data_IF_695543761758
#
_entry.id   IF_695543761758
#
_cell.length_a   1.000
_cell.length_b   1.000
_cell.length_c   1.000
_cell.angle_alpha   90.00
_cell.angle_beta   90.00
_cell.angle_gamma   90.00
#
_symmetry.space_group_name_H-M   'P 1'
#
loop_
_entity.id
_entity.type
_entity.pdbx_description
1 polymer ?
#
# COMPACT_ATOMS: atom_id res chain seq x y z
N UNK A 1 30.97 1.36 11.10
CA UNK A 1 29.66 1.64 10.76
C UNK A 1 28.85 0.35 11.46
N UNK A 2 27.93 0.48 11.76
CA UNK A 2 26.90 -0.55 12.05
C UNK A 2 26.25 -1.12 10.70
N UNK A 3 26.68 -2.69 10.40
CA UNK A 3 26.20 -3.51 9.57
C UNK A 3 25.05 -3.33 9.70
N UNK A 4 24.05 -3.11 8.86
CA UNK A 4 22.50 -3.09 8.91
C UNK A 4 22.13 -4.16 8.27
N UNK A 5 21.45 -5.01 8.85
CA UNK A 5 21.00 -6.12 8.26
C UNK A 5 19.37 -6.09 7.50
N UNK A 6 19.29 -6.21 6.34
CA UNK A 6 17.80 -5.78 5.65
C UNK A 6 17.38 -6.76 5.48
N UNK A 7 15.72 -7.18 5.62
CA UNK A 7 15.14 -8.55 4.96
C UNK A 7 14.10 -7.81 4.13
N UNK A 8 14.23 -8.23 2.82
CA UNK A 8 13.62 -8.34 1.74
C UNK A 8 12.26 -9.17 1.53
N UNK A 9 10.73 -8.73 1.65
CA UNK A 9 9.75 -9.16 2.08
C UNK A 9 9.01 -9.61 1.01
N UNK A 10 8.81 -10.72 0.26
CA UNK A 10 8.28 -10.70 -1.26
C UNK A 10 6.94 -11.77 -1.22
N UNK A 11 5.70 -11.18 -1.68
CA UNK A 11 4.20 -12.38 -1.35
C UNK A 11 4.43 -12.79 -2.27
N UNK A 12 4.26 -14.12 -2.70
CA UNK A 12 3.82 -14.82 -4.05
C UNK A 12 2.60 -15.45 -3.93
N UNK A 13 1.60 -14.67 -5.44
CA UNK A 13 0.48 -15.68 -6.05
C UNK A 13 0.18 -15.19 -7.15
N UNK A 14 0.75 -15.77 -8.19
CA UNK A 14 -0.75 -15.84 -9.37
C UNK A 14 0.79 -14.76 -10.26
N UNK A 15 1.53 -14.81 -10.13
CA UNK A 15 2.87 -13.71 -10.46
C UNK A 15 4.18 -14.52 -11.51
N UNK A 16 3.42 -15.44 -12.23
CA UNK A 16 4.74 -15.72 -12.97
C UNK A 16 4.91 -15.02 -13.90
N UNK A 17 4.42 -14.47 -14.58
CA UNK A 17 4.89 -13.39 -15.84
C UNK A 17 5.65 -12.17 -15.48
N UNK A 18 5.63 -11.89 -13.76
CA UNK A 18 6.83 -11.20 -13.30
C UNK A 18 7.66 -11.23 -12.28
N UNK A 19 7.33 -12.58 -12.03
CA UNK A 19 8.41 -12.43 -10.76
C UNK A 19 9.82 -12.99 -11.11
N UNK A 20 10.20 -13.15 -12.17
CA UNK A 20 11.68 -13.31 -13.01
C UNK A 20 11.93 -11.55 -13.13
N UNK A 21 11.69 -10.88 -12.97
CA UNK A 21 11.91 -9.20 -13.10
C UNK A 21 12.53 -9.16 -11.87
N UNK A 22 11.17 -8.88 -10.90
CA UNK A 22 11.37 -8.85 -9.97
C UNK A 22 12.46 -9.31 -8.98
N UNK A 23 12.62 -10.52 -8.97
CA UNK A 23 13.46 -11.11 -8.10
C UNK A 23 15.02 -10.86 -8.56
N UNK A 24 15.39 -10.85 -10.40
CA UNK A 24 16.93 -10.37 -10.59
C UNK A 24 16.75 -9.10 -10.21
N UNK A 25 15.68 -8.02 -10.12
CA UNK A 25 16.12 -6.61 -9.55
C UNK A 25 16.35 -6.63 -8.03
N UNK A 26 15.80 -7.80 -7.63
CA UNK A 26 16.23 -8.09 -5.74
C UNK A 26 17.44 -8.44 -5.57
N UNK A 27 18.38 -9.14 -6.53
CA UNK A 27 19.74 -10.00 -6.33
C UNK A 27 20.73 -9.09 -6.68
N UNK A 28 20.51 -8.27 -7.64
CA UNK A 28 21.07 -7.04 -8.24
C UNK A 28 21.55 -5.95 -7.39
N UNK A 29 21.03 -5.63 -5.88
CA UNK A 29 21.23 -4.73 -5.35
C UNK A 29 22.43 -4.48 -4.60
N UNK A 30 23.15 -3.65 -4.90
CA UNK A 30 24.33 -3.38 -4.50
C UNK A 30 24.74 -3.68 -2.72
N UNK A 31 23.70 -2.92 -2.07
CA UNK A 31 23.90 -3.42 -0.68
C UNK A 31 23.75 -4.85 -0.37
N UNK A 32 24.75 -5.36 0.26
CA UNK A 32 25.74 -6.77 0.69
C UNK A 32 24.70 -7.52 1.60
N UNK A 33 24.33 -6.75 2.74
CA UNK A 33 23.86 -7.62 4.18
C UNK A 33 21.93 -7.65 3.91
N UNK A 34 21.52 -8.64 3.00
CA UNK A 34 20.64 -8.69 2.91
C UNK A 34 20.14 -10.23 2.86
N UNK A 35 18.80 -10.23 3.78
CA UNK A 35 18.46 -11.90 3.36
C UNK A 35 16.70 -11.40 2.35
N UNK A 36 16.40 -12.57 1.74
CA UNK A 36 15.37 -12.48 0.81
C UNK A 36 14.63 -13.12 1.49
N UNK A 37 13.09 -13.06 1.58
CA UNK A 37 12.15 -13.99 2.21
C UNK A 37 11.07 -13.77 0.88
N UNK A 38 10.64 -15.09 0.42
CA UNK A 38 9.32 -15.14 -0.51
C UNK A 38 8.41 -16.43 0.39
N UNK A 39 7.72 -15.67 0.29
CA UNK A 39 6.56 -16.23 1.04
C UNK A 39 5.64 -16.37 0.08
N UNK A 40 5.29 -18.12 -0.60
CA UNK A 40 4.56 -18.83 -1.68
C UNK A 40 3.33 -18.82 -0.81
N UNK A 41 1.96 -17.86 -1.02
CA UNK A 41 0.75 -18.54 -0.99
C UNK A 41 -0.07 -19.76 -1.41
N UNK A 42 0.29 -20.39 -1.64
CA UNK A 42 0.27 -21.64 -2.00
C UNK A 42 -0.45 -21.59 -3.65
N UNK A 43 0.79 -20.89 -4.35
CA UNK A 43 0.46 -20.20 -5.82
C UNK A 43 0.57 -21.68 -6.71
N UNK A 44 -0.60 -21.66 -7.53
CA UNK A 44 -0.83 -22.97 -8.62
C UNK A 44 0.07 -22.71 -9.94
N UNK A 45 0.50 -21.69 -10.31
CA UNK A 45 1.41 -21.12 -11.50
C UNK A 45 3.03 -21.66 -11.44
N UNK A 46 3.50 -21.08 -11.85
CA UNK A 46 5.04 -21.47 -12.22
C UNK A 46 6.08 -20.54 -11.22
N UNK A 47 5.27 -19.49 -10.75
CA UNK A 47 5.68 -18.44 -10.09
C UNK A 47 7.25 -18.69 -8.91
N UNK A 48 7.14 -20.16 -8.39
CA UNK A 48 8.46 -20.52 -7.27
C UNK A 48 9.46 -21.68 -8.45
N UNK A 49 8.94 -22.17 -9.71
CA UNK A 49 10.03 -22.59 -9.97
C UNK A 49 11.14 -21.75 -10.54
N UNK A 50 10.03 -20.43 -11.16
CA UNK A 50 10.56 -19.15 -11.63
C UNK A 50 12.09 -18.54 -10.76
N UNK A 51 11.22 -18.27 -9.87
CA UNK A 51 11.85 -17.90 -8.35
C UNK A 51 13.37 -19.00 -8.30
N UNK A 52 13.38 -20.00 -8.41
CA UNK A 52 14.39 -21.02 -8.16
C UNK A 52 15.28 -21.52 -9.42
N UNK A 53 14.46 -21.00 -10.74
CA UNK A 53 15.48 -20.70 -11.75
C UNK A 53 16.73 -19.66 -11.93
N UNK A 54 15.53 -18.50 -11.22
CA UNK A 54 16.37 -17.44 -11.09
C UNK A 54 17.81 -17.46 -10.26
N UNK A 55 17.14 -17.69 -9.28
CA UNK A 55 18.34 -18.15 -7.78
C UNK A 55 19.64 -18.52 -8.18
N UNK A 56 19.79 -19.45 -9.65
CA UNK A 56 20.88 -20.25 -9.92
C UNK A 56 21.82 -18.95 -10.93
N UNK A 57 20.87 -18.56 -11.41
CA UNK A 57 22.02 -17.18 -12.15
C UNK A 57 23.13 -16.62 -11.11
N UNK A 58 22.43 -16.30 -9.63
CA UNK A 58 23.29 -15.48 -8.24
C UNK A 58 23.27 -16.30 -7.46
N UNK A 59 24.16 -16.88 -7.68
CA UNK A 59 24.34 -18.32 -6.06
C UNK A 59 25.20 -17.60 -4.79
N UNK A 60 25.72 -16.25 -4.95
CA UNK A 60 25.72 -15.50 -3.99
C UNK A 60 25.21 -14.80 -3.63
N UNK A 61 23.99 -14.20 -3.40
CA UNK A 61 22.43 -13.76 -3.25
C UNK A 61 21.22 -15.34 -2.77
N UNK A 62 21.87 -16.74 -3.43
CA UNK A 62 21.04 -17.52 -2.89
C UNK A 62 21.21 -18.84 -2.02
N UNK A 63 22.44 -18.13 -1.57
CA UNK A 63 22.35 -18.62 0.12
C UNK A 63 21.71 -17.55 1.13
N UNK A 64 21.25 -16.49 0.97
CA UNK A 64 20.28 -15.45 1.66
C UNK A 64 18.52 -15.63 1.16
N UNK A 65 18.62 -16.85 0.56
CA UNK A 65 17.10 -17.02 0.22
C UNK A 65 16.06 -17.44 1.31
N UNK A 66 15.32 -17.40 1.97
CA UNK A 66 14.06 -18.11 2.59
C UNK A 66 12.85 -18.50 1.63
N UNK A 67 12.82 -19.48 1.26
CA UNK A 67 11.31 -19.73 0.69
C UNK A 67 10.00 -20.45 2.02
N UNK A 68 9.34 -19.76 1.94
CA UNK A 68 8.31 -20.56 3.05
C UNK A 68 6.88 -20.53 2.41
N UNK A 69 6.27 -21.82 2.70
CA UNK A 69 4.87 -22.38 2.15
C UNK A 69 4.24 -22.16 2.71
N UNK A 70 3.11 -21.92 2.14
CA UNK A 70 1.35 -21.97 2.80
C UNK A 70 0.99 -23.54 2.24
N UNK A 71 0.32 -23.87 3.36
CA UNK A 71 -0.43 -25.48 3.00
C UNK A 71 -1.75 -24.96 1.98
N UNK A 72 -1.99 -23.78 2.02
CA UNK A 72 -2.86 -23.19 0.96
C UNK A 72 -3.21 -21.89 1.36
N UNK A 73 -3.93 -20.71 -0.25
CA UNK A 73 -3.90 -19.66 0.05
C UNK A 73 -4.71 -19.33 1.10
N UNK A 74 -4.06 -18.30 1.47
CA UNK A 74 -4.43 -17.57 2.88
C UNK A 74 -4.56 -15.92 2.85
N UNK A 75 -3.97 -15.75 1.27
CA UNK A 75 -4.23 -14.23 1.21
C UNK A 75 -2.81 -13.39 1.73
N UNK A 76 -3.26 -12.11 1.27
CA UNK A 76 -1.53 -10.98 0.99
C UNK A 76 -1.31 -10.84 2.44
N UNK A 77 -2.33 -10.30 3.35
CA UNK A 77 -2.67 -10.11 4.72
C UNK A 77 -1.98 -11.10 5.34
N UNK A 78 -1.97 -12.28 5.21
CA UNK A 78 -1.23 -13.66 5.80
C UNK A 78 0.29 -13.83 5.29
N UNK A 79 0.20 -13.64 3.99
CA UNK A 79 1.91 -13.95 3.28
C UNK A 79 2.50 -12.56 3.50
N UNK A 80 2.39 -11.62 4.05
CA UNK A 80 2.80 -10.51 5.00
C UNK A 80 2.97 -10.59 5.92
N UNK A 81 2.25 -11.07 6.60
CA UNK A 81 2.61 -11.23 8.63
C UNK A 81 3.21 -12.77 8.43
N UNK A 82 3.48 -13.98 7.48
CA UNK A 82 4.75 -14.60 7.75
C UNK A 82 5.83 -14.39 7.23
N UNK A 83 5.99 -13.10 6.62
CA UNK A 83 6.97 -12.62 5.73
C UNK A 83 7.57 -11.89 7.08
N UNK A 84 7.05 -10.75 7.82
CA UNK A 84 7.54 -10.26 8.83
C UNK A 84 8.02 -10.99 10.17
N UNK A 85 7.17 -12.20 10.89
CA UNK A 85 7.30 -12.90 11.62
C UNK A 85 8.78 -13.95 11.53
N UNK A 86 9.27 -14.91 10.23
CA UNK A 86 10.50 -15.40 9.57
C UNK A 86 11.50 -13.78 9.64
N UNK A 87 11.63 -12.72 9.19
CA UNK A 87 12.75 -12.01 9.02
C UNK A 87 13.24 -11.62 9.83
N UNK A 88 14.57 -11.52 9.91
CA UNK A 88 15.74 -11.48 11.02
C UNK A 88 16.48 -10.14 10.83
N UNK A 89 16.25 -9.77 9.82
CA UNK A 89 17.09 -7.98 9.69
C UNK A 89 16.86 -7.36 10.89
N UNK A 90 17.71 -6.02 10.60
CA UNK A 90 17.33 -4.92 11.70
C UNK A 90 16.48 -4.06 11.35
N UNK A 91 15.94 -4.16 9.93
CA UNK A 91 14.70 -3.52 9.01
C UNK A 91 14.32 -4.42 8.16
N UNK A 92 13.02 -4.19 7.67
CA UNK A 92 12.52 -4.48 6.29
C UNK A 92 11.88 -3.93 5.24
N UNK A 93 12.07 -4.47 4.36
CA UNK A 93 11.81 -3.69 2.76
C UNK A 93 10.49 -4.75 2.10
N UNK A 94 9.22 -4.57 2.12
CA UNK A 94 8.14 -5.08 1.48
C UNK A 94 8.11 -4.94 -0.32
N UNK A 95 8.25 -5.96 -1.08
CA UNK A 95 8.28 -5.51 -2.35
C UNK A 95 7.12 -6.68 -2.71
N UNK A 96 6.16 -6.06 -3.47
CA UNK A 96 5.15 -6.91 -4.43
C UNK A 96 6.17 -8.08 -5.42
N UNK A 97 5.64 -9.00 -5.68
CA UNK A 97 6.27 -10.02 -6.79
C UNK A 97 5.95 -9.76 -8.34
N UNK A 98 4.86 -8.80 -8.24
CA UNK A 98 4.78 -8.26 -9.87
C UNK A 98 5.43 -7.08 -10.57
N UNK A 99 5.85 -6.17 -8.95
CA UNK A 99 6.56 -4.94 -8.85
C UNK A 99 8.18 -5.23 -9.45
N UNK A 100 9.17 -4.41 -9.38
CA UNK A 100 10.87 -4.15 -9.17
C UNK A 100 11.36 -3.69 -8.91
N UNK A 101 12.88 -2.87 -8.67
CA UNK A 101 13.14 -2.52 -7.82
C UNK A 101 14.50 -1.91 -8.59
N UNK A 102 15.03 -0.66 -8.12
CA UNK A 102 16.25 -0.11 -8.73
C UNK A 102 17.82 -1.01 -7.85
N UNK A 103 18.51 -1.19 -8.37
CA UNK A 103 19.64 -1.63 -7.99
C UNK A 103 20.23 -0.84 -6.60
N UNK A 104 20.12 0.25 -6.51
CA UNK A 104 20.45 0.85 -5.47
C UNK A 104 19.28 1.11 -3.96
N UNK A 105 18.31 0.57 -3.93
CA UNK A 105 17.07 0.85 -3.45
C UNK A 105 17.25 0.48 -2.06
N UNK A 106 17.82 -0.26 -1.65
CA UNK A 106 18.27 -0.92 -0.29
C UNK A 106 19.09 0.11 0.26
N UNK A 107 20.60 0.33 -0.35
CA UNK A 107 21.99 0.94 -0.27
C UNK A 107 21.28 2.70 0.23
N UNK A 108 20.43 3.12 -0.58
CA UNK A 108 20.58 4.86 -0.52
C UNK A 108 19.26 4.85 0.82
N UNK A 109 18.50 3.44 1.18
CA UNK A 109 17.55 3.55 2.38
C UNK A 109 18.60 3.67 2.98
N UNK A 110 19.51 2.81 3.27
CA UNK A 110 20.13 2.34 4.49
C UNK A 110 21.18 4.07 4.71
N UNK A 111 21.13 4.14 3.77
CA UNK A 111 22.26 5.93 4.32
C UNK A 111 21.86 6.91 4.45
N UNK A 112 20.51 6.51 4.11
CA UNK A 112 19.32 7.86 4.85
C UNK A 112 19.03 7.06 6.31
N UNK A 113 18.95 5.99 6.30
CA UNK A 113 18.69 5.55 7.64
C UNK A 113 19.39 6.07 8.64
N UNK A 114 20.75 5.41 8.33
CA UNK A 114 22.23 5.84 8.79
C UNK A 114 22.07 7.42 9.37
N UNK A 115 22.32 8.15 8.36
CA UNK A 115 22.36 9.69 8.50
C UNK A 115 20.90 10.50 9.47
N UNK A 116 20.03 10.19 9.18
CA UNK A 116 19.01 10.26 9.86
C UNK A 116 18.44 9.76 11.24
N UNK A 117 18.95 8.46 11.53
CA UNK A 117 18.15 7.44 12.31
C UNK A 117 17.12 7.01 12.18
N UNK A 118 16.29 7.30 10.96
CA UNK A 118 15.01 7.34 10.83
C UNK A 118 14.60 5.40 10.98
N UNK A 119 13.53 5.62 11.37
CA UNK A 119 12.71 4.66 12.05
C UNK A 119 12.27 3.97 10.38
N UNK A 120 11.23 4.59 9.80
CA UNK A 120 11.23 4.24 8.76
C UNK A 120 11.70 5.29 7.54
N UNK A 121 12.26 4.43 6.38
CA UNK A 121 12.57 5.77 4.88
C UNK A 121 11.75 5.01 3.87
N UNK A 122 11.19 6.19 3.40
CA UNK A 122 10.22 5.99 2.03
C UNK A 122 10.94 6.33 1.21
N UNK A 123 11.23 5.47 -0.09
CA UNK A 123 11.69 5.83 -1.70
C UNK A 123 10.64 6.01 -2.50
N UNK A 124 10.57 7.19 -3.48
CA UNK A 124 9.81 7.63 -4.27
C UNK A 124 9.62 6.66 -4.91
N UNK A 125 8.47 6.41 -5.99
CA UNK A 125 8.01 5.17 -6.78
C UNK A 125 7.74 5.78 -8.68
N UNK A 126 8.08 4.80 -9.50
CA UNK A 126 6.83 5.17 -10.52
C UNK A 126 6.34 4.17 -10.68
N UNK A 127 5.33 4.71 -11.21
CA UNK A 127 3.62 3.96 -11.49
C UNK A 127 4.42 3.56 -13.06
N UNK A 128 4.40 2.49 -13.85
CA UNK A 128 4.49 1.93 -14.64
C UNK A 128 3.39 1.34 -15.87
N UNK A 129 2.49 2.42 -16.33
CA UNK A 129 1.39 2.08 -17.09
C UNK A 129 1.98 1.77 -18.94
N UNK A 130 1.40 0.77 -19.35
CA UNK A 130 1.25 0.49 -20.72
C UNK A 130 1.56 1.73 -21.55
N UNK A 131 1.24 2.80 -21.56
CA UNK A 131 0.94 3.83 -22.72
C UNK A 131 1.95 4.99 -21.57
N UNK A 132 2.12 5.10 -20.25
CA UNK A 132 2.66 6.45 -19.64
C UNK A 132 3.71 6.06 -18.63
N UNK A 133 4.21 6.75 -17.95
CA UNK A 133 4.72 6.77 -16.44
C UNK A 133 4.36 7.65 -15.43
N UNK A 134 3.90 7.48 -14.49
CA UNK A 134 3.04 8.73 -13.33
C UNK A 134 4.35 8.77 -12.26
N UNK A 135 4.79 9.44 -12.19
CA UNK A 135 5.87 9.95 -10.49
C UNK A 135 4.80 9.42 -9.21
N UNK A 136 5.45 8.98 -8.41
CA UNK A 136 4.61 8.76 -7.06
C UNK A 136 5.75 9.44 -6.23
N UNK A 137 5.78 10.47 -5.97
CA UNK A 137 6.57 11.53 -4.67
C UNK A 137 5.48 10.80 -3.07
N UNK A 138 6.64 10.84 -2.31
CA UNK A 138 5.90 11.18 -1.12
C UNK A 138 6.32 12.89 -0.60
N UNK A 139 5.54 12.94 0.44
CA UNK A 139 5.40 14.06 0.70
C UNK A 139 6.63 14.49 1.87
N UNK A 140 7.23 15.73 2.06
CA UNK A 140 7.84 15.91 3.33
C UNK A 140 7.72 16.14 4.49
N UNK A 141 7.34 15.70 5.57
CA UNK A 141 6.77 15.83 7.29
C UNK A 141 8.15 16.10 7.91
N UNK A 142 7.48 17.18 8.71
CA UNK A 142 8.94 17.47 9.98
C UNK A 142 8.70 16.77 11.05
N UNK A 143 7.32 15.96 11.14
CA UNK A 143 7.58 14.64 11.83
C UNK A 143 6.77 13.71 11.59
N UNK A 144 7.64 12.26 12.13
CA UNK A 144 6.30 11.52 12.13
C UNK A 144 4.98 11.24 12.21
N UNK A 145 4.54 11.95 12.99
CA UNK A 145 3.18 11.97 13.70
C UNK A 145 2.65 13.26 12.74
N UNK A 146 2.94 14.26 11.80
CA UNK A 146 2.51 15.00 10.65
C UNK A 146 2.22 13.90 9.40
N UNK A 147 2.85 12.99 9.58
CA UNK A 147 2.82 11.84 8.25
C UNK A 147 1.77 11.14 8.60
N UNK A 148 1.77 10.76 9.93
CA UNK A 148 0.97 9.82 10.51
C UNK A 148 -0.40 10.42 10.30
N UNK A 149 -1.07 11.96 10.84
CA UNK A 149 -1.82 12.65 10.53
C UNK A 149 -2.58 12.36 8.91
N UNK A 150 -1.42 12.35 8.18
CA UNK A 150 -1.18 12.58 6.90
C UNK A 150 -2.68 11.73 6.02
N UNK A 151 -1.82 10.13 6.22
CA UNK A 151 -1.59 9.05 6.10
C UNK A 151 -2.90 8.75 6.83
N UNK A 152 -3.72 9.19 7.80
CA UNK A 152 -4.87 8.97 8.20
C UNK A 152 -6.34 9.62 7.71
N UNK A 153 -5.71 10.75 7.50
CA UNK A 153 -6.60 11.59 6.30
C UNK A 153 -6.82 11.31 4.98
N UNK A 154 -6.24 9.79 4.43
CA UNK A 154 -5.92 9.62 3.30
C UNK A 154 -5.61 10.42 2.01
N UNK A 155 -4.73 11.41 2.35
CA UNK A 155 -3.86 12.57 1.86
C UNK A 155 -2.07 12.35 1.39
N UNK A 156 -1.59 11.51 2.34
CA UNK A 156 -0.44 10.88 2.46
C UNK A 156 -0.60 9.08 1.65
N UNK A 157 0.42 8.94 1.22
CA UNK A 157 0.99 7.60 0.62
C UNK A 157 0.48 6.35 1.83
N UNK A 158 0.08 5.33 1.39
CA UNK A 158 -0.50 4.43 2.23
C UNK A 158 0.11 3.01 1.52
N UNK A 159 0.91 2.92 0.64
CA UNK A 159 1.69 1.70 0.38
C UNK A 159 2.49 1.39 1.77
N UNK A 160 3.08 -0.23 1.40
CA UNK A 160 3.81 -0.28 2.25
C UNK A 160 5.44 -0.62 1.81
N UNK A 161 5.38 -1.30 0.37
CA UNK A 161 6.24 -1.13 -0.48
C UNK A 161 7.28 -0.29 -0.26
N UNK A 162 8.75 -0.53 -0.81
CA UNK A 162 9.26 0.83 -1.47
C UNK A 162 9.77 1.53 0.21
N UNK A 163 9.82 0.99 1.14
CA UNK A 163 9.90 1.58 2.61
C UNK A 163 11.25 0.81 3.34
N UNK A 164 11.92 1.09 3.54
CA UNK A 164 12.98 0.15 4.99
C UNK A 164 12.38 1.09 6.11
N UNK A 165 11.61 0.04 6.49
CA UNK A 165 10.94 -0.03 8.17
C UNK A 165 11.65 -0.91 9.24
N UNK A 166 12.00 -0.31 10.55
CA UNK A 166 12.57 -0.60 11.52
C UNK A 166 12.11 -2.16 12.04
N UNK A 167 12.00 -2.83 11.84
CA UNK A 167 11.74 -4.35 12.04
C UNK A 167 11.17 -4.74 13.70
N UNK A 168 11.51 -3.70 14.63
CA UNK A 168 11.04 -3.65 16.39
C UNK A 168 9.93 -3.02 16.13
N UNK A 169 9.52 -2.21 15.17
CA UNK A 169 8.31 -1.78 15.26
C UNK A 169 7.26 -2.35 14.95
N UNK A 170 7.06 -3.71 14.23
CA UNK A 170 6.28 -4.46 14.25
C UNK A 170 6.28 -5.64 15.58
N UNK A 171 6.98 -5.71 16.07
CA UNK A 171 7.76 -6.84 16.71
C UNK A 171 7.33 -6.24 18.41
N UNK A 172 7.60 -5.16 18.66
CA UNK A 172 7.60 -4.58 20.06
C UNK A 172 5.53 -3.85 20.36
N UNK A 173 5.11 -3.57 19.03
CA UNK A 173 3.87 -3.26 18.78
C UNK A 173 3.46 -3.93 18.37
N UNK A 174 3.15 -5.31 18.26
CA UNK A 174 2.22 -6.47 17.64
C UNK A 174 2.06 -5.55 16.61
N UNK A 175 2.38 -5.11 15.24
CA UNK A 175 1.44 -4.81 14.33
C UNK A 175 1.71 -5.75 13.74
N UNK A 176 0.13 -6.57 13.32
CA UNK A 176 0.05 -7.52 12.20
C UNK A 176 -1.31 -7.20 11.53
N UNK A 177 -1.75 -7.70 10.23
CA UNK A 177 -2.60 -7.31 9.53
C UNK A 177 -3.71 -8.49 9.62
N UNK A 178 -4.96 -7.93 9.86
CA UNK A 178 -6.03 -8.90 10.09
C UNK A 178 -6.07 -10.13 8.94
N UNK A 179 -5.81 -11.09 9.27
CA UNK A 179 -5.93 -12.17 8.20
C UNK A 179 -7.39 -12.53 7.81
N UNK A 180 -7.18 -12.73 6.49
CA UNK A 180 -8.55 -12.25 5.63
C UNK A 180 -9.00 -10.90 5.24
N UNK A 181 -8.62 -9.92 5.40
CA UNK A 181 -8.73 -8.45 5.20
C UNK A 181 -7.14 -8.23 3.73
N UNK A 182 -7.63 -8.25 2.58
CA UNK A 182 -6.54 -8.28 2.02
C UNK A 182 -6.42 -6.87 1.17
N UNK A 183 -7.59 -6.24 1.38
CA UNK A 183 -8.08 -5.24 0.88
C UNK A 183 -7.86 -4.19 1.56
N UNK A 184 -6.93 -3.14 1.55
CA UNK A 184 -6.36 -1.75 2.29
C UNK A 184 -5.44 -2.56 4.00
N UNK A 185 -4.92 -3.32 3.93
CA UNK A 185 -3.86 -3.89 5.03
C UNK A 185 -2.67 -3.21 4.56
N UNK A 186 -2.45 -2.53 3.66
CA UNK A 186 -1.23 -1.90 3.69
C UNK A 186 -1.59 -0.30 4.85
N UNK A 187 -3.13 0.06 4.53
CA UNK A 187 -3.62 1.54 5.61
C UNK A 187 -3.56 0.99 6.90
N UNK A 188 -3.62 -0.45 7.56
CA UNK A 188 -3.97 -1.38 8.78
C UNK A 188 -2.68 -1.52 9.42
N UNK A 189 -1.60 -1.47 8.42
CA UNK A 189 -0.12 -1.49 8.84
C UNK A 189 0.68 0.17 9.04
N UNK A 190 0.59 0.61 7.81
CA UNK A 190 0.98 1.57 7.65
C UNK A 190 0.70 3.12 9.18
N UNK A 191 -0.23 3.16 9.06
CA UNK A 191 -0.72 4.11 10.20
C UNK A 191 -0.16 3.61 11.32
N UNK A 192 -0.57 2.82 11.99
CA UNK A 192 0.13 2.22 12.96
C UNK A 192 1.78 2.28 13.20
N UNK A 193 2.16 1.77 12.54
CA UNK A 193 4.01 1.90 12.37
C UNK A 193 4.50 3.38 12.46
N UNK A 194 3.46 4.55 11.85
CA UNK A 194 4.04 5.93 11.70
C UNK A 194 3.55 6.23 12.82
N UNK A 195 2.06 6.15 13.71
CA UNK A 195 1.90 6.06 14.78
C UNK A 195 3.48 5.95 15.95
N UNK A 196 4.11 5.35 16.01
CA UNK A 196 5.18 4.15 16.64
C UNK A 196 6.00 4.96 16.26
N UNK A 197 6.84 5.19 15.22
CA UNK A 197 8.14 5.87 14.93
C UNK A 197 8.34 7.35 15.33
N UNK A 198 9.49 7.06 16.04
CA UNK A 198 9.86 8.75 16.36
C UNK A 198 10.41 9.44 14.91
N UNK A 199 11.05 9.38 14.33
CA UNK A 199 11.52 9.58 13.31
C UNK A 199 11.14 8.93 11.31
N UNK A 200 10.55 9.90 10.32
CA UNK A 200 10.81 9.20 9.54
C UNK A 200 11.33 9.84 8.24
N UNK A 201 11.84 9.60 7.23
CA UNK A 201 12.77 10.25 6.22
C UNK A 201 12.48 9.95 4.67
N UNK A 202 13.29 10.46 3.86
CA UNK A 202 12.60 10.21 2.29
C UNK A 202 13.73 9.99 1.54
N UNK A 203 13.95 8.89 0.56
CA UNK A 203 15.28 9.23 -0.01
C UNK A 203 14.43 9.89 -1.39
N UNK A 204 14.53 10.76 -2.24
CA UNK A 204 14.16 11.84 -3.36
C UNK A 204 14.16 11.28 -4.61
N UNK A 205 14.41 10.07 -4.71
CA UNK A 205 14.82 9.23 -6.01
C UNK A 205 13.93 8.27 -6.32
N UNK A 206 13.60 8.36 -7.53
CA UNK A 206 11.97 7.04 -7.64
C UNK A 206 12.69 5.77 -7.54
N UNK A 207 13.02 4.87 -6.84
CA UNK A 207 13.49 3.77 -6.79
C UNK A 207 12.78 2.26 -6.93
N UNK A 208 11.83 2.23 -6.64
CA UNK A 208 10.43 1.65 -6.78
C UNK A 208 9.59 1.72 -8.36
N UNK A 209 9.40 0.60 -8.86
CA UNK A 209 8.88 0.58 -10.34
C UNK A 209 7.73 -0.25 -9.94
N UNK A 210 6.51 0.64 -9.59
CA UNK A 210 5.34 -0.35 -9.52
C UNK A 210 4.44 -0.49 -11.01
N UNK A 211 4.59 -2.10 -11.08
CA UNK A 211 3.56 -2.49 -12.81
C UNK A 211 2.67 -1.89 -12.71
N UNK A 212 2.04 -1.47 -13.36
CA UNK A 212 -0.05 -1.46 -13.92
C UNK A 212 -0.12 -2.16 -14.59
N UNK A 213 0.97 -2.81 -15.53
CA UNK A 213 0.26 -4.12 -16.43
C UNK A 213 -0.78 -4.92 -16.42
N UNK A 214 -0.26 -5.88 -14.63
CA UNK A 214 -0.69 -6.98 -13.92
C UNK A 214 -2.46 -6.47 -14.04
N UNK A 215 -3.71 -7.34 -15.17
CA UNK A 215 -4.46 -7.21 -15.01
C UNK A 215 -5.51 -7.91 -14.20
N UNK A 216 -4.36 -8.97 -13.38
CA UNK A 216 -5.17 -9.57 -12.15
C UNK A 216 -4.90 -9.11 -11.26
N UNK A 217 -4.03 -8.08 -11.06
CA UNK A 217 -3.36 -7.60 -9.29
C UNK A 217 -5.12 -7.41 -8.43
N UNK A 218 -4.50 -7.47 -7.35
CA UNK A 218 -5.79 -7.41 -6.53
C UNK A 218 -6.60 -6.62 -6.35
N UNK A 219 -5.61 -5.31 -6.41
CA UNK A 219 -6.50 -4.06 -6.90
C UNK A 219 -7.03 -3.64 -7.82
N UNK A 220 -7.28 -4.53 -8.98
CA UNK A 220 -7.63 -4.13 -10.00
C UNK A 220 -9.17 -4.70 -10.48
N UNK A 221 -9.65 -5.92 -9.77
CA UNK A 221 -11.14 -6.28 -9.72
C UNK A 221 -11.99 -5.97 -8.60
N UNK A 222 -13.19 -5.44 -8.65
CA UNK A 222 -13.37 -4.80 -7.68
C UNK A 222 -15.00 -5.93 -7.44
N UNK A 223 -15.19 -6.14 -6.47
CA UNK A 223 -15.92 -7.29 -5.64
C UNK A 223 -16.59 -7.17 -4.40
N UNK A 224 -17.90 -7.36 -4.02
CA UNK A 224 -18.64 -6.83 -2.89
C UNK A 224 -17.73 -6.98 -1.54
N UNK A 225 -17.02 -8.42 -1.86
CA UNK A 225 -16.26 -8.82 -0.64
C UNK A 225 -14.55 -7.69 -0.46
N UNK A 226 -14.03 -7.49 -1.15
CA UNK A 226 -13.12 -6.82 -1.43
C UNK A 226 -13.77 -4.92 -0.83
N UNK A 227 -15.14 -4.70 -0.86
CA UNK A 227 -15.43 -3.56 -0.45
C UNK A 227 -15.56 -3.67 1.29
N UNK A 228 -15.83 -4.75 1.42
CA UNK A 228 -16.51 -5.31 2.96
C UNK A 228 -15.05 -5.29 3.62
N UNK A 229 -13.81 -6.12 3.25
CA UNK A 229 -12.66 -5.67 3.35
C UNK A 229 -11.97 -4.34 3.89
N UNK A 230 -12.34 -3.75 2.80
CA UNK A 230 -11.99 -2.33 2.46
C UNK A 230 -12.17 -1.60 3.97
N UNK A 231 -13.66 -1.94 4.46
CA UNK A 231 -14.06 -0.86 5.42
C UNK A 231 -13.97 -1.59 6.83
N UNK A 232 -13.81 -2.63 6.46
CA UNK A 232 -12.92 -3.53 7.97
C UNK A 232 -11.45 -3.18 8.20
N UNK A 233 -10.57 -3.09 7.09
CA UNK A 233 -9.46 -2.30 6.77
C UNK A 233 -8.94 -1.06 7.56
N UNK A 234 -10.30 -0.11 7.32
CA UNK A 234 -10.92 1.14 7.69
C UNK A 234 -10.84 1.10 9.38
N UNK A 235 -11.78 0.53 10.08
CA UNK A 235 -12.95 -0.06 11.22
C UNK A 235 -11.27 -0.30 11.94
N UNK A 236 -10.40 -1.23 11.69
CA UNK A 236 -9.42 -1.40 12.47
C UNK A 236 -7.93 -0.30 12.75
N UNK A 237 -8.30 0.24 11.59
CA UNK A 237 -7.38 1.62 12.02
C UNK A 237 -8.26 2.70 12.83
N UNK A 238 -9.38 2.63 13.06
CA UNK A 238 -10.32 3.53 13.50
C UNK A 238 -10.21 2.85 15.26
N UNK A 239 -10.46 1.59 15.28
CA UNK A 239 -10.57 0.82 16.53
C UNK A 239 -9.45 1.61 17.28
N UNK A 240 -8.05 1.07 16.39
CA UNK A 240 -6.70 1.80 17.36
C UNK A 240 -6.79 2.73 17.94
N UNK A 241 -7.00 3.76 16.82
CA UNK A 241 -6.95 5.01 17.18
C UNK A 241 -8.02 5.41 18.56
N UNK A 242 -9.05 4.87 18.50
CA UNK A 242 -10.16 5.09 19.22
C UNK A 242 -9.28 4.73 21.07
N UNK A 243 -9.09 3.98 20.73
CA UNK A 243 -8.08 3.50 21.83
C UNK A 243 -7.17 4.16 22.85
N UNK A 244 -6.35 4.77 21.56
CA UNK A 244 -5.38 5.98 21.88
C UNK A 244 -5.82 6.83 22.38
N UNK A 245 -6.76 7.06 22.08
CA UNK A 245 -7.73 8.41 22.81
C UNK A 245 -7.73 9.75 22.43
N UNK A 246 -6.47 9.72 21.58
CA UNK A 246 -6.32 11.52 21.12
C UNK A 246 -7.18 12.15 20.02
N UNK A 247 -7.55 12.80 20.51
CA UNK A 247 -8.41 13.63 19.59
C UNK A 247 -7.99 13.68 18.40
N UNK A 248 -6.81 14.75 18.17
CA UNK A 248 -6.34 14.94 16.70
C UNK A 248 -6.13 13.63 15.81
N UNK A 249 -5.74 12.38 16.49
CA UNK A 249 -5.89 11.47 15.37
C UNK A 249 -7.30 11.19 15.18
N UNK A 250 -8.39 10.94 15.78
CA UNK A 250 -9.64 10.74 15.80
C UNK A 250 -10.28 11.96 14.49
N UNK A 251 -9.67 13.31 14.64
CA UNK A 251 -10.16 14.21 13.86
C UNK A 251 -9.70 13.78 12.31
N UNK A 252 -8.27 13.46 11.95
CA UNK A 252 -7.77 13.06 10.87
C UNK A 252 -8.25 11.41 10.62
N UNK A 253 -8.87 10.67 11.39
CA UNK A 253 -9.70 9.24 10.99
C UNK A 253 -11.13 9.87 10.15
N UNK A 254 -11.59 10.68 11.22
CA UNK A 254 -13.26 10.79 10.33
C UNK A 254 -12.95 11.78 8.73
N UNK A 255 -11.90 12.52 9.10
CA UNK A 255 -11.83 13.22 7.60
C UNK A 255 -11.32 12.69 6.61
N UNK A 256 -10.94 11.43 6.96
CA UNK A 256 -10.22 10.07 6.05
C UNK A 256 -11.40 8.61 5.53
N UNK A 257 -12.32 8.96 6.21
CA UNK A 257 -13.56 8.00 6.68
C UNK A 257 -14.53 8.93 5.04
N UNK A 258 -14.39 10.21 5.51
CA UNK A 258 -15.07 11.09 4.33
C UNK A 258 -14.63 10.68 2.79
N UNK A 259 -13.61 10.68 3.06
CA UNK A 259 -12.95 10.63 1.41
C UNK A 259 -13.20 9.00 1.02
N UNK A 260 -12.88 8.03 2.03
CA UNK A 260 -13.38 6.80 1.16
C UNK A 260 -14.74 6.90 0.91
N UNK A 261 -15.32 7.39 1.98
CA UNK A 261 -16.94 7.28 1.52
C UNK A 261 -17.14 8.08 -0.12
N UNK A 262 -16.68 8.99 -0.14
CA UNK A 262 -16.45 9.89 -1.22
C UNK A 262 -16.15 8.64 -2.78
N UNK A 263 -14.99 7.99 -2.33
CA UNK A 263 -14.75 7.41 -3.23
C UNK A 263 -15.67 5.96 -3.57
N UNK A 264 -16.55 5.49 -2.28
CA UNK A 264 -17.08 4.28 -2.26
C UNK A 264 -18.41 4.93 -3.16
N UNK A 265 -18.87 6.28 -3.46
CA UNK A 265 -20.03 6.59 -3.72
C UNK A 265 -19.53 6.67 -5.25
N UNK A 266 -18.47 7.30 -6.00
CA UNK A 266 -17.62 7.28 -6.84
C UNK A 266 -17.93 5.83 -7.46
N UNK A 267 -17.01 4.76 -6.76
CA UNK A 267 -17.04 3.58 -7.24
C UNK A 267 -18.74 2.66 -7.57
N UNK A 268 -18.89 2.94 -6.59
CA UNK A 268 -20.48 2.27 -6.85
C UNK A 268 -21.36 2.37 -7.75
N UNK A 269 -21.41 4.18 -8.12
CA UNK A 269 -21.76 4.69 -9.28
C UNK A 269 -20.96 4.08 -10.90
N UNK A 270 -19.89 3.43 -11.05
CA UNK A 270 -19.14 2.80 -11.87
C UNK A 270 -19.46 1.03 -12.14
N UNK A 271 -19.92 0.79 -11.90
CA UNK A 271 -19.92 -0.44 -11.38
C UNK A 271 -21.31 -1.26 -11.70
N UNK A 272 -21.42 -2.25 -12.45
CA UNK A 272 -22.85 -3.07 -12.90
C UNK A 272 -23.28 -3.37 -11.57
N UNK A 273 -24.25 -3.01 -10.61
CA UNK A 273 -24.62 -3.61 -9.24
C UNK A 273 -24.43 -3.29 -7.93
N UNK A 274 -23.38 -1.69 -8.30
CA UNK A 274 -22.38 -0.45 -7.57
C UNK A 274 -23.45 -0.35 -6.07
N UNK A 275 -24.93 -0.23 -6.11
CA UNK A 275 -26.04 0.19 -5.33
C UNK A 275 -25.28 -0.55 -3.65
N UNK A 276 -24.99 -1.36 -3.81
CA UNK A 276 -24.07 -2.06 -2.27
C UNK A 276 -23.39 -1.05 -1.74
N UNK A 277 -22.54 -0.35 -2.47
CA UNK A 277 -21.33 0.40 -2.08
C UNK A 277 -21.88 1.94 -1.20
N UNK A 278 -22.64 2.60 -2.65
CA UNK A 278 -23.72 3.28 -2.20
C UNK A 278 -24.41 3.02 -0.78
N UNK A 279 -24.93 2.02 -0.61
CA UNK A 279 -25.83 2.31 0.91
C UNK A 279 -24.76 2.02 1.50
N UNK A 280 -24.13 1.37 1.98
CA UNK A 280 -22.73 1.27 2.83
C UNK A 280 -22.21 2.63 3.62
N UNK A 281 -21.39 3.30 2.13
CA UNK A 281 -20.92 4.87 2.09
C UNK A 281 -22.19 5.63 2.16
N UNK A 282 -22.95 5.55 2.30
CA UNK A 282 -24.29 6.76 2.89
C UNK A 282 -24.55 6.31 4.41
N UNK A 283 -25.12 4.54 4.64
CA UNK A 283 -25.00 4.59 6.06
C UNK A 283 -23.68 4.91 7.04
N UNK A 284 -22.60 5.06 6.74
CA UNK A 284 -21.53 5.62 7.59
C UNK A 284 -21.62 7.44 7.30
N UNK A 285 -21.43 7.71 6.24
CA UNK A 285 -22.44 9.18 5.72
C UNK A 285 -22.78 9.75 7.08
N UNK A 286 -23.95 9.46 6.98
CA UNK A 286 -25.26 9.57 8.05
C UNK A 286 -24.96 9.81 9.35
N UNK A 287 -23.71 9.07 9.64
CA UNK A 287 -22.79 9.35 11.50
C UNK A 287 -22.25 10.74 11.10
N UNK A 288 -21.66 10.92 10.36
CA UNK A 288 -20.59 11.49 10.93
C UNK A 288 -21.19 12.98 10.90
N UNK A 289 -20.32 13.76 11.82
CA UNK A 289 -20.93 15.50 11.93
C UNK A 289 -20.51 15.97 10.99
N UNK A 290 -21.26 16.92 10.04
CA UNK A 290 -21.15 18.08 9.17
C UNK A 290 -19.81 18.75 9.14
N UNK A 291 -19.09 18.53 10.14
CA UNK A 291 -17.95 19.56 10.90
C UNK A 291 -16.58 19.11 10.13
N UNK A 292 -16.74 17.92 10.04
CA UNK A 292 -15.89 16.96 9.08
C UNK A 292 -15.55 17.20 7.78
N UNK A 293 -16.90 18.02 7.06
CA UNK A 293 -16.94 18.15 5.36
C UNK A 293 -15.80 19.49 4.79
N UNK A 294 -15.75 20.43 5.92
CA UNK A 294 -15.57 21.64 5.80
C UNK A 294 -14.16 21.85 5.37
N UNK A 295 -13.03 21.31 5.21
CA UNK A 295 -12.15 21.19 4.93
C UNK A 295 -11.78 20.38 3.35
N UNK A 296 -12.75 19.77 3.29
CA UNK A 296 -13.03 19.15 2.17
C UNK A 296 -12.74 19.79 0.64
N UNK A 297 -12.21 19.18 -0.42
CA UNK A 297 -12.66 20.24 -1.81
C UNK A 297 -14.07 20.25 -2.23
N UNK A 298 -14.31 21.12 -3.04
CA UNK A 298 -15.68 22.02 -3.28
C UNK A 298 -16.12 20.41 -4.32
N UNK A 299 -14.91 20.04 -5.03
CA UNK A 299 -15.92 18.66 -6.04
C UNK A 299 -16.19 17.64 -4.89
N UNK A 300 -15.40 17.16 -3.89
CA UNK A 300 -15.96 16.14 -2.55
C UNK A 300 -17.13 16.43 -2.18
N UNK A 301 -17.35 17.69 -1.63
CA UNK A 301 -18.48 18.39 -1.09
C UNK A 301 -19.83 18.13 -2.04
N UNK A 302 -19.14 18.50 -2.73
CA UNK A 302 -21.13 18.57 -4.49
C UNK A 302 -21.08 17.08 -4.16
N UNK A 303 -19.95 15.70 -4.08
CA UNK A 303 -20.26 14.60 -3.91
C UNK A 303 -21.18 13.99 -3.06
N UNK A 304 -20.62 14.38 -2.29
CA UNK A 304 -21.31 14.44 -0.77
C UNK A 304 -22.65 15.03 -0.82
N UNK A 305 -23.15 16.07 -1.21
CA UNK A 305 -24.42 16.22 -1.78
C UNK A 305 -25.22 15.69 -2.15
N UNK A 306 -24.61 15.24 -3.67
CA UNK A 306 -24.95 14.37 -4.51
C UNK A 306 -25.76 12.98 -4.24
N UNK A 307 -25.02 12.44 -3.18
CA UNK A 307 -25.01 11.30 -2.50
C UNK A 307 -26.40 10.73 -1.87
N UNK A 308 -27.30 11.76 -1.66
CA UNK A 308 -28.38 11.57 -1.49
C UNK A 308 -29.40 10.70 -2.50
N UNK A 309 -28.78 10.97 -3.96
CA UNK A 309 -29.69 10.32 -4.98
C UNK A 309 -28.57 8.87 -5.66
N UNK A 310 -28.66 7.83 -5.69
CA UNK A 310 -27.87 7.10 -6.36
C UNK A 310 -27.86 7.29 -8.04
N UNK A 311 -29.07 7.93 -8.70
CA UNK A 311 -29.28 8.36 -9.69
C UNK A 311 -28.50 9.01 -10.14
N UNK A 312 -28.44 10.15 -9.42
CA UNK A 312 -27.92 11.30 -9.88
C UNK A 312 -25.96 11.12 -9.77
N UNK A 313 -26.03 10.58 -8.17
CA UNK A 313 -24.15 9.75 -8.73
C UNK A 313 -23.52 9.02 -10.10
N UNK A 314 -24.50 8.21 -10.29
CA UNK A 314 -25.03 7.72 -11.79
C UNK A 314 -24.12 8.98 -12.64
N UNK A 315 -25.41 9.51 -12.76
CA UNK A 315 -25.19 10.86 -14.05
C UNK A 315 -23.88 11.90 -13.88
N UNK A 316 -23.26 11.86 -12.64
CA UNK A 316 -22.60 12.78 -12.63
C UNK A 316 -21.12 11.71 -12.96
N UNK A 317 -21.08 10.50 -12.43
CA UNK A 317 -20.08 9.55 -12.52
C UNK A 317 -19.77 9.64 -14.29
N UNK A 318 -20.53 9.49 -15.01
CA UNK A 318 -20.48 9.58 -16.33
C UNK A 318 -19.80 10.87 -16.79
N UNK A 319 -20.79 11.87 -16.31
CA UNK A 319 -20.59 12.93 -16.80
C UNK A 319 -18.25 13.06 -16.75
N UNK A 320 -18.45 12.92 -15.31
CA UNK A 320 -17.04 12.73 -14.94
C UNK A 320 -16.22 12.35 -15.98
N UNK A 321 -16.15 11.11 -16.50
CA UNK A 321 -15.67 10.10 -17.32
C UNK A 321 -15.59 10.73 -18.68
N UNK A 322 -17.09 11.27 -18.76
CA UNK A 322 -16.89 12.05 -20.47
C UNK A 322 -16.02 13.07 -20.52
N UNK A 323 -16.22 14.36 -19.41
CA UNK A 323 -14.76 15.40 -19.37
C UNK A 323 -13.70 15.00 -19.42
N UNK A 324 -12.98 14.09 -18.51
CA UNK A 324 -11.75 13.46 -18.64
C UNK A 324 -10.99 12.88 -19.94
N UNK A 325 -12.12 12.24 -20.52
CA UNK A 325 -11.87 11.44 -21.73
C UNK A 325 -11.44 12.89 -22.59
N UNK A 326 -12.47 13.23 -22.74
CA UNK A 326 -12.28 15.08 -23.57
C UNK A 326 -11.19 15.56 -23.37
N UNK A 327 -10.31 16.18 -22.03
CA UNK A 327 -9.62 16.82 -21.86
C UNK A 327 -8.03 15.61 -22.56
N UNK A 328 -8.15 14.89 -22.05
CA UNK A 328 -7.18 13.92 -22.36
C UNK A 328 -6.91 13.54 -23.87
N UNK A 329 -7.90 13.87 -24.83
CA UNK A 329 -7.90 13.58 -25.95
C UNK A 329 -7.75 14.82 -26.98
N UNK A 330 -7.75 15.75 -26.06
CA UNK A 330 -7.92 17.47 -26.78
C UNK A 330 -6.82 18.63 -26.02
N UNK A 331 -6.99 17.78 -25.17
CA UNK A 331 -5.82 19.36 -23.85
C UNK A 331 -4.36 18.84 -24.21
N UNK A 332 -3.80 17.31 -24.41
CA UNK A 332 -2.46 16.67 -24.37
C UNK A 332 -1.69 16.62 -25.76
N UNK A 333 -2.52 17.59 -26.50
CA UNK A 333 -1.72 17.69 -28.01
C UNK A 333 -1.11 19.00 -28.03
#
# INVERSE_FOLDING_TARGET
MKNIKVSILVPIYGVEKFISRCVESLFRQTYENIEYIFVNDCTKDESISIVKATMRNFPKRASNVRIVNHDKNRGLAAARNTAVSVATGDFVMHVDGDDYVDEHIVEKAVEVQMMQNADIVSCNAKKMHPEYIENMLHKHYKTANEQCIDVLRRRGQVCIWGRLIRLSLYREHHIVVEEGVNMGEDYQVISRLLYYAKKTAIVDECLYYYDCSNENSYSNKFSLEKNKQSWRSFDIVKEFFESVGNNQYMVAVMEGEIRIIVSHFIMGAKIRNGEYYYKEARRRLLKIDKKYWKDESMVRRFVLYLSFNFYLMKIYSQMARWVRHFFMKYCNG
#
